data_IF_151695516191
#
_entry.id   IF_151695516191
#
_cell.length_a   1.000
_cell.length_b   1.000
_cell.length_c   1.000
_cell.angle_alpha   90.00
_cell.angle_beta   90.00
_cell.angle_gamma   90.00
#
_symmetry.space_group_name_H-M   'P 1'
#
loop_
_entity.id
_entity.type
_entity.pdbx_description
1 polymer ?
#
# COMPACT_ATOMS: atom_id res chain seq x y z
N UNK A 1 -1.12 -33.09 -16.61
CA UNK A 1 -0.51 -32.03 -16.29
C UNK A 1 -1.57 -30.74 -16.98
N UNK A 2 -1.91 -30.65 -18.29
CA UNK A 2 -2.46 -30.00 -18.86
C UNK A 2 -3.96 -29.92 -18.52
N UNK A 3 -4.24 -31.05 -19.01
CA UNK A 3 -5.59 -31.77 -18.32
C UNK A 3 -6.35 -31.11 -17.29
N UNK A 4 -5.05 -31.15 -16.11
CA UNK A 4 -5.64 -30.53 -14.71
C UNK A 4 -5.73 -28.81 -14.75
N UNK A 5 -4.96 -28.41 -15.05
CA UNK A 5 -4.64 -26.60 -15.60
C UNK A 5 -6.43 -26.48 -16.01
N UNK A 6 -6.09 -27.58 -17.02
CA UNK A 6 -7.54 -26.80 -17.83
C UNK A 6 -8.89 -26.93 -16.79
N UNK A 7 -8.96 -27.72 -16.13
CA UNK A 7 -9.93 -28.46 -15.08
C UNK A 7 -9.94 -27.41 -14.46
N UNK A 8 -8.90 -26.99 -13.86
CA UNK A 8 -8.53 -25.48 -12.63
C UNK A 8 -9.35 -24.43 -13.28
N UNK A 9 -8.79 -24.18 -14.50
CA UNK A 9 -9.70 -22.86 -15.17
C UNK A 9 -10.85 -22.55 -14.87
N UNK A 10 -11.61 -24.07 -15.90
CA UNK A 10 -13.17 -24.14 -15.48
C UNK A 10 -13.50 -23.93 -14.20
N UNK A 11 -13.09 -24.29 -13.26
CA UNK A 11 -13.53 -24.59 -12.22
C UNK A 11 -13.62 -23.13 -11.63
N UNK A 12 -12.25 -22.43 -11.71
CA UNK A 12 -12.72 -20.88 -11.41
C UNK A 12 -13.47 -19.85 -12.48
N UNK A 13 -13.85 -20.15 -13.27
CA UNK A 13 -14.62 -19.29 -14.59
C UNK A 13 -15.90 -19.55 -13.81
N UNK A 14 -16.16 -21.18 -13.57
CA UNK A 14 -17.62 -21.49 -13.03
C UNK A 14 -18.12 -20.28 -12.14
N UNK A 15 -19.14 -19.77 -11.86
CA UNK A 15 -19.72 -19.18 -11.14
C UNK A 15 -20.23 -19.68 -9.86
N UNK A 16 -21.38 -21.20 -9.93
CA UNK A 16 -21.68 -21.49 -9.18
C UNK A 16 -20.69 -22.33 -8.20
N UNK A 17 -19.07 -22.29 -8.64
CA UNK A 17 -18.43 -23.34 -7.75
C UNK A 17 -17.10 -21.90 -6.95
N UNK A 18 -17.14 -20.99 -7.52
CA UNK A 18 -15.75 -19.93 -7.39
C UNK A 18 -16.38 -18.37 -7.30
N UNK A 19 -16.00 -17.87 -6.38
CA UNK A 19 -15.83 -16.64 -6.44
C UNK A 19 -14.97 -16.06 -5.78
N UNK A 20 -14.30 -15.12 -6.41
CA UNK A 20 -13.18 -14.40 -6.35
C UNK A 20 -13.07 -12.94 -5.40
N UNK A 21 -12.05 -12.71 -4.60
CA UNK A 21 -12.40 -12.01 -3.28
C UNK A 21 -10.95 -11.25 -3.72
N UNK A 22 -11.42 -9.73 -4.26
CA UNK A 22 -9.81 -8.85 -4.42
C UNK A 22 -9.76 -8.07 -2.94
N UNK A 23 -9.10 -8.19 -2.29
CA UNK A 23 -9.02 -7.51 -1.16
C UNK A 23 -7.96 -6.49 -1.27
N UNK A 24 -8.40 -5.19 -0.84
CA UNK A 24 -7.25 -3.76 -1.40
C UNK A 24 -7.80 -3.03 0.14
N UNK A 25 -7.07 -1.99 0.02
CA UNK A 25 -7.39 -0.71 1.13
C UNK A 25 -7.61 0.74 0.07
N UNK A 26 -8.38 1.37 1.45
CA UNK A 26 -8.85 2.73 0.68
C UNK A 26 -7.98 3.87 0.39
N UNK A 27 -6.55 3.72 -0.61
CA UNK A 27 -5.75 4.39 -1.06
C UNK A 27 -5.51 3.86 -2.35
N UNK A 28 -4.91 5.06 -3.32
CA UNK A 28 -5.27 4.95 -5.16
C UNK A 28 -4.20 3.73 -5.54
N UNK A 29 -2.94 3.74 -4.96
CA UNK A 29 -2.10 2.53 -5.40
C UNK A 29 -2.46 1.43 -5.23
N UNK A 30 -2.91 0.74 -4.28
CA UNK A 30 -3.91 -0.37 -3.59
C UNK A 30 -5.15 -0.54 -4.49
N UNK A 31 -5.82 0.44 -4.94
CA UNK A 31 -6.79 0.22 -5.79
C UNK A 31 -6.96 0.35 -7.44
N UNK A 32 -5.69 1.10 -8.00
CA UNK A 32 -5.41 0.63 -8.97
C UNK A 32 -4.83 -0.65 -10.05
N UNK A 33 -3.84 -1.24 -8.59
CA UNK A 33 -3.40 -2.47 -8.49
C UNK A 33 -4.45 -3.56 -8.67
N UNK A 34 -5.21 -3.51 -7.42
CA UNK A 34 -6.55 -4.32 -7.68
C UNK A 34 -7.46 -4.18 -9.03
N UNK A 35 -7.58 -3.07 -9.57
CA UNK A 35 -8.71 -2.98 -10.71
C UNK A 35 -7.15 -3.79 -11.91
N UNK A 36 -6.37 -3.66 -11.78
CA UNK A 36 -5.23 -4.07 -12.52
C UNK A 36 -5.45 -5.64 -12.50
N UNK A 37 -5.44 -6.32 -11.33
CA UNK A 37 -5.43 -7.76 -11.15
C UNK A 37 -6.96 -8.18 -11.72
N UNK A 38 -7.74 -7.45 -11.32
CA UNK A 38 -9.31 -7.71 -11.48
C UNK A 38 -9.36 -7.92 -13.18
N UNK A 39 -8.99 -7.13 -14.39
CA UNK A 39 -9.05 -7.15 -15.17
C UNK A 39 -8.15 -8.31 -15.94
N UNK A 40 -6.75 -8.47 -15.91
CA UNK A 40 -6.32 -9.79 -15.75
C UNK A 40 -6.97 -11.21 -15.89
N UNK A 41 -7.36 -11.20 -14.70
CA UNK A 41 -8.68 -12.16 -14.11
C UNK A 41 -9.56 -12.43 -14.92
N UNK A 42 -10.70 -11.51 -15.74
CA UNK A 42 -11.59 -11.16 -16.49
C UNK A 42 -11.16 -11.88 -17.98
N UNK A 43 -9.84 -11.07 -18.28
CA UNK A 43 -9.19 -11.50 -19.64
C UNK A 43 -9.35 -13.17 -19.69
N UNK A 44 -9.04 -13.72 -18.54
CA UNK A 44 -9.25 -15.30 -18.15
C UNK A 44 -10.40 -16.25 -18.12
N UNK A 45 -11.40 -15.10 -17.87
CA UNK A 45 -12.70 -15.95 -18.19
C UNK A 45 -12.67 -15.91 -16.70
N UNK A 46 -12.61 -15.30 -15.25
CA UNK A 46 -12.76 -15.56 -13.85
C UNK A 46 -14.02 -14.13 -13.86
N UNK A 47 -15.01 -14.11 -13.76
CA UNK A 47 -15.61 -13.02 -14.01
C UNK A 47 -16.23 -12.55 -12.60
N UNK A 48 -16.46 -13.82 -11.98
CA UNK A 48 -17.16 -13.78 -10.83
C UNK A 48 -16.32 -12.93 -9.46
N UNK A 49 -16.29 -12.04 -9.59
CA UNK A 49 -15.31 -10.99 -8.94
C UNK A 49 -16.11 -9.99 -7.96
N UNK A 50 -15.58 -10.06 -6.55
CA UNK A 50 -16.31 -8.89 -5.66
C UNK A 50 -14.94 -8.66 -4.58
N UNK A 51 -15.13 -7.04 -4.37
CA UNK A 51 -14.13 -6.41 -3.95
C UNK A 51 -14.51 -6.05 -2.27
N UNK A 52 -13.64 -6.35 -1.65
CA UNK A 52 -13.40 -6.06 0.16
C UNK A 52 -12.37 -4.71 0.33
N UNK A 53 -12.86 -3.34 0.40
CA UNK A 53 -11.54 -2.50 0.91
C UNK A 53 -11.86 -2.48 2.29
N UNK A 54 -10.69 -2.83 3.23
CA UNK A 54 -10.09 -3.25 4.26
C UNK A 54 -9.71 -2.09 5.22
N UNK A 55 -9.60 -1.81 6.30
CA UNK A 55 -9.16 -0.88 7.17
C UNK A 55 -10.09 0.58 6.82
N UNK A 56 -10.96 0.58 6.26
CA UNK A 56 -11.28 2.13 6.36
C UNK A 56 -12.04 2.60 7.68
N UNK A 57 -11.18 3.87 7.48
CA UNK A 57 -11.09 4.56 8.76
C UNK A 57 -12.97 5.16 8.97
N UNK A 58 -13.40 5.17 10.36
CA UNK A 58 -14.60 4.87 10.34
C UNK A 58 -15.29 6.52 11.00
N UNK A 59 -14.27 6.80 11.70
CA UNK A 59 -14.20 8.13 12.40
C UNK A 59 -12.75 8.74 12.72
N UNK A 60 -12.86 9.61 13.26
CA UNK A 60 -11.63 10.39 13.57
C UNK A 60 -11.89 11.64 14.74
N UNK A 61 -10.77 11.76 15.67
CA UNK A 61 -10.46 12.24 17.08
C UNK A 61 -9.33 13.39 17.02
N UNK A 62 -8.45 13.47 15.96
CA UNK A 62 -7.52 14.45 15.99
C UNK A 62 -7.11 15.08 14.14
N UNK A 63 -5.58 15.94 14.80
CA UNK A 63 -5.87 15.94 13.49
C UNK A 63 -5.28 15.45 11.71
N UNK A 64 -4.40 14.57 12.73
CA UNK A 64 -3.81 13.41 11.85
C UNK A 64 -5.02 12.21 11.09
N UNK A 65 -5.54 11.74 12.11
CA UNK A 65 -6.82 10.86 11.64
C UNK A 65 -8.04 11.72 11.03
N UNK A 66 -8.17 12.78 11.05
CA UNK A 66 -8.83 13.35 9.81
C UNK A 66 -8.08 13.75 8.94
N UNK A 67 -7.06 13.71 8.49
CA UNK A 67 -6.24 13.90 7.64
C UNK A 67 -6.15 12.48 6.67
N UNK A 68 -6.08 11.28 7.70
CA UNK A 68 -5.95 10.01 6.93
C UNK A 68 -7.74 9.91 6.55
N UNK A 69 -8.41 10.12 7.33
CA UNK A 69 -10.16 10.08 7.01
C UNK A 69 -10.46 10.45 5.77
N UNK A 70 -10.03 11.86 5.40
CA UNK A 70 -10.37 12.73 4.54
C UNK A 70 -9.78 12.21 3.28
N UNK A 71 -8.34 11.82 3.12
CA UNK A 71 -7.67 11.24 2.07
C UNK A 71 -8.63 9.70 1.58
N UNK A 72 -8.42 8.59 2.98
CA UNK A 72 -9.68 7.85 2.21
C UNK A 72 -10.99 8.27 1.36
N UNK A 73 -11.76 8.94 1.58
CA UNK A 73 -12.94 9.43 1.60
C UNK A 73 -12.68 9.85 0.41
N UNK A 74 -11.75 10.68 -0.22
CA UNK A 74 -11.46 11.05 -1.63
C UNK A 74 -11.19 10.34 -2.79
N UNK A 75 -10.24 9.00 -2.13
CA UNK A 75 -10.25 7.46 -2.71
C UNK A 75 -11.28 7.05 -3.25
N UNK A 76 -12.11 6.78 -1.69
CA UNK A 76 -13.13 5.82 -2.01
C UNK A 76 -14.41 6.53 -2.88
N UNK A 77 -14.56 8.33 -3.10
CA UNK A 77 -15.31 8.79 -3.80
C UNK A 77 -14.83 8.63 -5.53
N UNK A 78 -13.65 8.36 -5.38
CA UNK A 78 -13.29 8.34 -7.08
C UNK A 78 -12.24 6.64 -7.30
N UNK A 79 -13.48 5.93 -6.85
CA UNK A 79 -13.02 4.16 -6.72
C UNK A 79 -12.79 4.04 -8.76
N UNK A 80 -11.80 3.28 -8.85
CA UNK A 80 -11.93 3.08 -10.61
C UNK A 80 -13.17 2.41 -11.42
N UNK A 81 -13.26 2.97 -12.55
CA UNK A 81 -14.41 2.60 -12.66
C UNK A 81 -14.52 0.98 -13.02
N UNK A 82 -13.55 0.01 -13.24
CA UNK A 82 -13.45 -1.39 -13.56
C UNK A 82 -14.07 -1.77 -12.30
N UNK A 83 -14.06 -1.54 -11.08
CA UNK A 83 -13.85 -1.86 -9.80
C UNK A 83 -15.54 -1.64 -9.19
N UNK A 84 -15.92 -0.42 -10.14
CA UNK A 84 -17.56 0.35 -9.47
C UNK A 84 -18.64 -0.60 -9.90
N UNK A 85 -18.20 -1.73 -11.04
CA UNK A 85 -19.36 -2.90 -11.63
C UNK A 85 -19.32 -3.76 -10.43
N UNK A 86 -18.91 -4.51 -9.37
CA UNK A 86 -18.90 -5.43 -8.66
C UNK A 86 -19.34 -4.79 -7.22
N UNK A 87 -19.77 -6.17 -6.38
CA UNK A 87 -20.01 -5.72 -5.28
C UNK A 87 -18.99 -4.93 -4.28
N UNK A 88 -19.14 -4.19 -3.44
CA UNK A 88 -18.02 -3.56 -2.83
C UNK A 88 -18.04 -3.71 -1.69
N UNK A 89 -17.41 -4.32 -0.49
CA UNK A 89 -17.61 -4.20 1.04
C UNK A 89 -16.66 -3.89 1.60
N UNK A 90 -16.86 -3.39 2.72
CA UNK A 90 -15.84 -2.50 3.69
C UNK A 90 -15.78 -3.05 4.97
N UNK A 91 -14.65 -2.89 5.63
CA UNK A 91 -13.95 -3.56 6.78
C UNK A 91 -13.37 -2.23 7.21
N UNK A 92 -14.06 -2.49 8.55
CA UNK A 92 -13.04 -0.88 9.33
C UNK A 92 -11.97 -1.35 9.90
N UNK A 93 -10.95 -0.21 9.89
CA UNK A 93 -9.92 -0.30 10.80
C UNK A 93 -9.94 -0.05 11.95
N UNK A 94 -9.09 -1.25 12.95
CA UNK A 94 -9.30 -1.56 13.92
C UNK A 94 -8.31 -1.66 14.74
N UNK A 95 -8.63 -1.32 16.37
CA UNK A 95 -7.53 -0.49 16.84
C UNK A 95 -7.18 -1.77 18.10
N UNK A 96 -7.07 -3.19 17.61
CA UNK A 96 -7.07 -4.29 18.13
C UNK A 96 -6.10 -5.07 16.67
N UNK A 97 -5.33 -6.14 16.97
CA UNK A 97 -4.60 -7.09 16.32
C UNK A 97 -6.47 -8.38 16.33
N UNK A 98 -6.08 -8.55 15.03
CA UNK A 98 -7.08 -9.71 14.85
C UNK A 98 -6.26 -11.29 15.41
N UNK A 99 -6.20 -11.51 16.43
CA UNK A 99 -5.59 -12.55 17.65
C UNK A 99 -6.87 -13.25 18.18
N UNK A 100 -7.42 -14.74 17.91
CA UNK A 100 -8.17 -15.29 18.98
C UNK A 100 -9.28 -15.18 18.22
N UNK A 101 -10.47 -16.21 18.78
CA UNK A 101 -11.88 -16.43 17.87
C UNK A 101 -12.42 -15.07 18.39
N UNK A 102 -12.27 -14.14 19.53
CA UNK A 102 -13.26 -12.92 20.15
C UNK A 102 -13.03 -11.73 18.92
N UNK A 103 -11.83 -11.50 18.92
CA UNK A 103 -11.40 -10.49 18.05
C UNK A 103 -12.20 -10.39 16.75
N UNK A 104 -11.95 -11.96 15.92
CA UNK A 104 -12.59 -12.32 14.66
C UNK A 104 -14.00 -11.85 14.75
N UNK A 105 -14.86 -12.67 15.91
CA UNK A 105 -16.17 -12.15 15.94
C UNK A 105 -16.23 -10.50 16.23
N UNK A 106 -15.35 -10.26 16.59
CA UNK A 106 -15.66 -8.53 17.08
C UNK A 106 -15.45 -7.70 15.75
N UNK A 107 -14.90 -8.28 14.83
CA UNK A 107 -14.38 -7.32 13.37
C UNK A 107 -15.00 -6.16 13.00
N UNK A 108 -16.36 -7.46 12.91
CA UNK A 108 -17.13 -6.48 11.83
C UNK A 108 -17.95 -5.57 12.63
N UNK A 109 -18.28 -6.13 14.09
CA UNK A 109 -19.06 -5.39 14.81
C UNK A 109 -18.59 -4.05 16.43
N UNK A 110 -17.72 -4.58 16.68
CA UNK A 110 -17.17 -3.73 17.65
C UNK A 110 -15.54 -3.50 17.40
N UNK A 111 -15.05 -1.93 17.94
CA UNK A 111 -14.14 -1.09 18.22
C UNK A 111 -13.59 -1.79 19.50
N UNK A 112 -12.79 -2.68 20.08
CA UNK A 112 -12.79 -3.22 21.77
C UNK A 112 -11.06 -2.81 21.79
N UNK A 113 -10.69 -1.58 22.11
CA UNK A 113 -9.38 -1.74 22.71
C UNK A 113 -9.32 -1.18 24.11
N UNK A 114 -8.16 -1.71 24.95
CA UNK A 114 -7.90 -1.25 25.84
C UNK A 114 -6.75 -0.47 25.83
N UNK A 115 -7.36 0.68 26.42
CA UNK A 115 -5.99 1.97 26.39
C UNK A 115 -5.48 1.57 27.63
N UNK A 116 -3.41 1.73 27.13
CA UNK A 116 -2.63 0.92 28.30
C UNK A 116 -1.85 2.54 28.12
N UNK A 117 -1.66 2.85 29.35
CA UNK A 117 -0.84 4.23 29.77
C UNK A 117 0.38 3.94 29.81
N UNK A 118 0.90 3.00 28.68
CA UNK A 118 2.41 2.40 28.09
C UNK A 118 3.51 3.64 28.13
N UNK A 119 3.93 4.18 28.86
CA UNK A 119 5.09 5.60 28.23
C UNK A 119 6.19 4.70 27.55
N UNK A 120 6.10 4.50 26.53
CA UNK A 120 7.68 3.86 25.73
C UNK A 120 8.43 4.78 25.82
N UNK A 121 9.09 4.35 26.53
CA UNK A 121 10.63 4.76 27.42
C UNK A 121 12.09 4.56 26.30
N UNK A 122 11.79 5.11 24.91
CA UNK A 122 12.52 5.75 23.75
C UNK A 122 13.48 6.37 24.25
N UNK A 123 14.86 6.82 24.27
CA UNK A 123 15.24 7.44 24.42
C UNK A 123 15.88 8.70 22.94
N UNK A 124 15.86 7.51 22.15
CA UNK A 124 16.41 8.00 20.84
C UNK A 124 15.30 7.33 19.38
N UNK A 125 14.74 7.97 18.42
CA UNK A 125 14.39 7.40 17.71
C UNK A 125 14.92 7.25 16.46
N UNK A 126 15.87 6.04 15.58
CA UNK A 126 16.47 6.68 14.52
C UNK A 126 15.63 7.50 13.10
N UNK A 127 16.02 9.09 12.58
CA UNK A 127 15.66 8.84 11.24
C UNK A 127 16.11 8.53 10.34
N UNK A 128 15.44 8.72 9.08
CA UNK A 128 15.66 8.40 8.09
C UNK A 128 17.15 9.39 7.62
N UNK A 129 16.93 10.94 8.21
CA UNK A 129 18.33 11.54 8.06
C UNK A 129 19.93 10.85 8.77
N UNK A 130 19.70 9.90 9.83
CA UNK A 130 20.61 8.92 10.34
C UNK A 130 21.30 8.24 9.14
N UNK A 131 20.20 7.66 8.23
CA UNK A 131 20.77 6.87 7.39
C UNK A 131 21.59 7.27 6.57
N UNK A 132 20.74 8.15 5.90
CA UNK A 132 21.52 9.53 5.07
C UNK A 132 22.90 9.86 5.30
N UNK A 133 23.41 10.40 6.58
CA UNK A 133 24.57 10.46 7.18
C UNK A 133 25.23 9.73 7.33
N UNK A 134 24.65 8.52 7.66
CA UNK A 134 25.90 7.10 7.64
C UNK A 134 26.49 6.63 6.11
N UNK A 135 25.39 6.45 4.83
CA UNK A 135 25.66 6.59 3.53
C UNK A 135 26.56 7.84 3.17
N UNK A 136 26.34 8.75 3.74
CA UNK A 136 27.60 9.68 3.13
C UNK A 136 28.78 10.00 3.82
N UNK A 137 28.49 9.20 5.36
CA UNK A 137 30.35 9.35 6.17
C UNK A 137 31.17 7.87 5.19
N UNK A 138 30.02 7.32 4.95
CA UNK A 138 30.90 5.89 4.52
C UNK A 138 31.02 5.71 2.93
N UNK A 139 30.50 6.73 2.39
CA UNK A 139 31.19 7.07 0.84
C UNK A 139 30.44 5.79 0.23
N UNK A 140 29.09 5.54 0.47
CA UNK A 140 28.30 4.46 -0.30
C UNK A 140 28.45 4.89 -2.00
N UNK A 141 28.62 4.46 -2.73
CA UNK A 141 28.35 4.73 -4.33
C UNK A 141 26.92 3.86 -4.86
N UNK A 142 26.64 2.74 -4.48
CA UNK A 142 25.59 2.05 -4.76
C UNK A 142 24.40 1.59 -3.61
N UNK A 143 23.44 2.13 -3.92
CA UNK A 143 22.48 1.66 -3.03
C UNK A 143 21.20 1.62 -3.22
N UNK A 144 20.46 -0.10 -3.00
CA UNK A 144 19.17 -0.39 -3.75
C UNK A 144 18.16 -0.23 -2.63
N UNK A 145 16.80 -0.07 -2.84
CA UNK A 145 15.89 -0.02 -2.19
C UNK A 145 15.17 -1.11 -2.79
N UNK A 146 14.87 -2.60 -1.65
CA UNK A 146 14.14 -3.17 -1.69
C UNK A 146 12.98 -3.24 -0.84
N UNK A 147 12.02 -4.34 -1.58
CA UNK A 147 10.56 -4.40 -0.54
C UNK A 147 9.19 -5.06 -1.49
N UNK A 148 8.54 -5.23 -1.07
CA UNK A 148 7.41 -5.67 -1.79
C UNK A 148 6.10 -3.90 -2.27
N UNK A 149 5.64 -4.51 -3.36
CA UNK A 149 4.74 -3.32 -3.97
C UNK A 149 4.13 -2.96 -2.93
N UNK A 150 4.20 -1.37 -3.23
CA UNK A 150 3.04 -0.04 -2.24
C UNK A 150 4.49 0.26 -1.24
N UNK A 151 5.29 -0.46 -0.65
CA UNK A 151 5.92 0.27 0.69
C UNK A 151 6.35 1.14 1.00
N UNK A 152 6.59 1.92 -0.10
CA UNK A 152 7.35 3.20 -0.43
C UNK A 152 8.71 3.25 -0.88
N UNK A 153 9.08 2.28 -1.26
CA UNK A 153 10.76 2.09 -1.97
C UNK A 153 11.03 3.26 -2.46
N UNK A 154 10.38 3.70 -3.25
CA UNK A 154 10.51 5.25 -4.45
C UNK A 154 10.84 6.10 -3.69
N UNK A 155 9.68 6.27 -2.59
CA UNK A 155 9.80 7.64 -1.97
C UNK A 155 11.00 7.60 -0.60
N UNK A 156 11.50 6.34 -0.50
CA UNK A 156 13.14 6.62 0.55
C UNK A 156 13.90 6.58 -0.50
N UNK A 157 13.83 5.99 -2.12
CA UNK A 157 15.34 6.41 -2.63
C UNK A 157 15.45 7.61 -2.96
N UNK A 158 14.59 8.52 -3.22
CA UNK A 158 13.77 9.66 -3.58
C UNK A 158 14.51 11.05 -2.83
N UNK A 159 14.18 10.25 -1.37
CA UNK A 159 14.30 11.07 -0.17
C UNK A 159 16.14 10.67 -0.07
N UNK A 160 16.77 9.64 0.00
CA UNK A 160 17.82 9.60 0.29
C UNK A 160 18.49 10.42 -0.62
N UNK A 161 18.37 10.28 -2.44
CA UNK A 161 19.00 10.84 -3.03
C UNK A 161 18.95 12.69 -2.99
N UNK A 162 17.55 12.90 -2.44
CA UNK A 162 18.20 14.65 -2.19
C UNK A 162 18.87 14.99 -1.14
N UNK A 163 18.80 13.62 0.05
CA UNK A 163 19.39 14.21 0.72
C UNK A 163 20.60 14.46 0.73
N UNK A 164 21.27 13.10 -0.50
CA UNK A 164 23.25 13.15 -0.83
C UNK A 164 23.50 13.90 -1.75
N UNK A 165 22.50 14.67 -2.31
CA UNK A 165 22.62 15.95 -3.11
C UNK A 165 22.63 17.43 -2.71
N UNK A 166 22.35 17.13 -1.39
CA UNK A 166 22.24 18.47 -0.52
C UNK A 166 23.41 18.50 0.41
N UNK A 167 24.22 17.53 0.25
CA UNK A 167 25.56 17.20 1.11
C UNK A 167 26.77 17.30 -0.26
N UNK A 168 26.16 17.93 -1.19
CA UNK A 168 27.15 17.80 -2.37
C UNK A 168 27.91 16.72 -3.27
N UNK A 169 27.16 15.87 -3.17
CA UNK A 169 27.36 14.52 -4.06
C UNK A 169 26.41 14.00 -5.12
N UNK A 170 27.54 13.82 -6.50
CA UNK A 170 26.36 13.74 -7.53
C UNK A 170 26.03 12.35 -7.32
N UNK A 171 24.08 12.36 -7.70
CA UNK A 171 23.28 10.96 -7.15
C UNK A 171 22.94 10.74 -8.72
N UNK A 172 22.78 9.74 -8.94
CA UNK A 172 22.19 8.94 -10.39
C UNK A 172 21.39 8.42 -9.70
N UNK A 173 19.86 8.61 -9.74
CA UNK A 173 18.51 7.65 -9.49
C UNK A 173 17.48 7.55 -10.45
N UNK A 174 17.72 5.89 -10.18
CA UNK A 174 17.14 5.34 -11.46
C UNK A 174 16.09 4.40 -10.97
N UNK A 175 14.50 4.16 -11.33
CA UNK A 175 13.37 3.07 -10.96
C UNK A 175 13.52 1.96 -12.06
N UNK A 176 12.61 1.28 -11.68
CA UNK A 176 12.41 -0.28 -12.18
C UNK A 176 10.83 0.33 -12.16
N UNK A 177 10.36 0.74 -11.39
CA UNK A 177 8.78 1.41 -11.40
C UNK A 177 8.33 1.55 -12.44
N UNK A 178 7.24 1.15 -13.60
CA UNK A 178 6.85 1.93 -14.84
C UNK A 178 5.51 2.97 -13.99
N UNK A 179 5.23 2.69 -12.98
CA UNK A 179 4.53 4.35 -12.59
C UNK A 179 5.24 5.49 -12.11
N UNK A 180 5.48 6.71 -13.09
CA UNK A 180 6.14 7.54 -13.07
C UNK A 180 6.20 8.87 -11.55
N UNK A 181 6.39 7.55 -10.56
CA UNK A 181 6.23 8.57 -9.35
C UNK A 181 7.41 9.46 -8.93
N UNK A 182 8.57 9.52 -9.97
CA UNK A 182 9.73 10.28 -9.67
C UNK A 182 9.74 11.51 -10.35
N UNK A 183 9.02 12.04 -11.02
CA UNK A 183 8.89 13.35 -11.46
C UNK A 183 8.09 14.41 -10.15
N UNK A 184 7.05 13.43 -9.21
CA UNK A 184 6.21 14.10 -8.62
C UNK A 184 7.41 14.43 -7.54
N UNK A 185 8.51 13.56 -7.24
CA UNK A 185 9.35 13.37 -6.25
C UNK A 185 10.29 14.81 -6.16
N UNK A 186 11.25 14.76 -6.92
CA UNK A 186 12.00 15.42 -7.51
C UNK A 186 11.86 16.73 -8.53
N UNK A 187 11.86 17.69 -7.80
CA UNK A 187 11.68 19.14 -8.81
C UNK A 187 13.12 19.15 -9.50
N UNK A 188 13.56 19.45 -10.22
CA UNK A 188 15.04 19.52 -10.74
C UNK A 188 16.06 20.48 -9.93
N UNK A 189 16.49 19.67 -9.20
CA UNK A 189 17.04 19.77 -7.83
C UNK A 189 18.60 19.68 -8.57
N UNK A 190 19.68 20.79 -8.35
CA UNK A 190 20.87 20.99 -9.01
C UNK A 190 21.65 19.77 -8.00
N UNK A 191 22.14 18.53 -9.24
CA UNK A 191 22.33 17.51 -8.49
C UNK A 191 22.40 16.03 -8.39
N UNK A 192 21.07 15.65 -8.72
CA UNK A 192 20.23 14.83 -9.13
C UNK A 192 20.41 14.60 -10.56
N UNK A 193 20.74 13.68 -11.27
CA UNK A 193 20.58 12.77 -12.50
C UNK A 193 19.60 11.69 -12.76
N UNK A 194 18.78 11.45 -13.55
CA UNK A 194 17.43 10.80 -13.71
C UNK A 194 18.27 9.42 -15.14
#
# INVERSE_FOLDING_TARGET
KKEVYKKAVETLSDRGKTTLILVSRPEEAPLKEAERASKELADIGIDNQMLVINGVLTSYDDGVSESLYQKQQNVLRNIPQGLKKMAIYMVPLRAYNIIGIDNVRALLTKDQYIVRDEKINVQTIPHLKDVIDDLYRTNKKVIFTMGKGGVGKTTVAAAIALGLSKRGRKVHLTTTDPADNLKFVINESSGITM
#
